data_IF_581169386683
#
_entry.id   IF_581169386683
#
_cell.length_a   1.000
_cell.length_b   1.000
_cell.length_c   1.000
_cell.angle_alpha   90.00
_cell.angle_beta   90.00
_cell.angle_gamma   90.00
#
_symmetry.space_group_name_H-M   'P 1'
#
loop_
_entity.id
_entity.type
_entity.pdbx_description
1 polymer ?
#
# COMPACT_ATOMS: atom_id res chain seq x y z
N UNK A 1 -8.12 -2.26 -9.22
CA UNK A 1 -7.79 -3.28 -10.33
C UNK A 1 -8.28 -4.58 -9.63
N UNK A 2 -9.06 -5.18 -8.65
CA UNK A 2 -9.34 -6.35 -8.06
C UNK A 2 -10.88 -6.19 -8.93
N UNK A 3 -11.62 -5.32 -9.10
CA UNK A 3 -13.41 -5.50 -9.17
C UNK A 3 -13.92 -5.52 -8.66
N UNK A 4 -13.43 -5.65 -7.07
CA UNK A 4 -14.24 -5.37 -6.02
C UNK A 4 -13.78 -4.13 -4.59
N UNK A 5 -14.25 -3.58 -3.78
CA UNK A 5 -13.84 -3.16 -2.98
C UNK A 5 -13.02 -3.97 -1.76
N UNK A 6 -13.43 -5.38 -1.35
CA UNK A 6 -12.80 -6.12 -0.99
C UNK A 6 -11.52 -6.78 -1.27
N UNK A 7 -10.32 -6.19 -1.60
CA UNK A 7 -9.47 -7.19 -2.48
C UNK A 7 -8.75 -7.71 -1.01
N UNK A 8 -8.10 -8.78 -1.38
CA UNK A 8 -7.16 -9.40 -0.75
C UNK A 8 -6.06 -9.47 -1.63
N UNK A 9 -4.56 -10.15 -1.24
CA UNK A 9 -3.76 -10.35 -2.14
C UNK A 9 -4.15 -11.64 -3.17
N UNK A 10 -4.74 -12.86 -2.88
CA UNK A 10 -4.95 -13.36 -3.35
C UNK A 10 -5.76 -13.39 -4.73
N UNK A 11 -6.77 -12.60 -4.69
CA UNK A 11 -7.86 -11.79 -5.25
C UNK A 11 -7.25 -10.76 -6.53
N UNK A 12 -6.21 -10.07 -5.97
CA UNK A 12 -5.57 -8.95 -6.91
C UNK A 12 -4.73 -10.30 -7.82
N UNK A 13 -4.03 -11.06 -7.48
CA UNK A 13 -2.79 -11.70 -8.77
C UNK A 13 -3.88 -12.09 -9.44
N UNK A 14 -5.33 -13.07 -9.17
CA UNK A 14 -6.24 -13.75 -9.71
C UNK A 14 -6.28 -12.76 -10.46
N UNK A 15 -6.67 -11.88 -10.53
CA UNK A 15 -7.85 -10.31 -11.21
C UNK A 15 -6.20 -9.77 -12.22
N UNK A 16 -5.02 -9.88 -12.20
CA UNK A 16 -4.53 -9.57 -12.80
C UNK A 16 -3.99 -10.72 -13.58
N UNK A 17 -3.53 -11.49 -13.64
CA UNK A 17 -3.66 -13.16 -14.13
C UNK A 17 -4.53 -13.71 -15.02
N UNK A 18 -6.29 -12.74 -15.03
CA UNK A 18 -6.84 -13.05 -15.84
C UNK A 18 -7.21 -12.73 -17.32
N UNK A 19 -7.28 -13.32 -18.56
CA UNK A 19 -7.24 -12.65 -19.31
C UNK A 19 -8.69 -12.43 -20.41
N UNK A 20 -9.66 -13.59 -19.92
CA UNK A 20 -10.97 -13.04 -19.84
C UNK A 20 -12.37 -12.34 -19.06
N UNK A 21 -13.15 -12.28 -19.17
CA UNK A 21 -14.06 -11.93 -18.51
C UNK A 21 -13.51 -10.54 -18.15
N UNK A 22 -13.02 -9.19 -18.54
CA UNK A 22 -12.61 -8.06 -18.35
C UNK A 22 -11.33 -7.96 -17.28
N UNK A 23 -10.60 -9.21 -17.81
CA UNK A 23 -9.12 -9.11 -17.58
C UNK A 23 -8.55 -7.97 -18.72
N UNK A 24 -7.19 -8.19 -18.38
CA UNK A 24 -6.45 -7.42 -19.26
C UNK A 24 -4.89 -8.07 -19.32
N UNK A 25 -4.88 -9.32 -18.93
CA UNK A 25 -3.91 -10.37 -18.98
C UNK A 25 -4.09 -10.65 -20.44
N UNK A 26 -3.19 -10.67 -21.26
CA UNK A 26 -2.58 -11.15 -22.75
C UNK A 26 -3.38 -12.64 -22.64
N UNK A 27 -3.13 -13.68 -21.62
CA UNK A 27 -3.03 -14.78 -21.36
C UNK A 27 -3.76 -15.27 -19.81
N UNK A 28 -3.90 -16.54 -19.61
CA UNK A 28 -4.60 -16.65 -18.19
C UNK A 28 -2.76 -17.09 -17.49
N UNK A 29 -2.84 -16.54 -16.49
CA UNK A 29 -1.54 -16.71 -15.50
C UNK A 29 -2.33 -17.54 -14.00
N UNK A 30 -1.69 -18.31 -13.47
CA UNK A 30 -1.72 -19.14 -12.52
C UNK A 30 -0.87 -18.66 -11.29
N UNK A 31 -1.18 -17.44 -10.02
CA UNK A 31 -0.26 -17.29 -9.43
C UNK A 31 -0.68 -18.18 -7.97
N UNK A 32 0.35 -18.86 -7.58
CA UNK A 32 0.75 -19.64 -7.07
C UNK A 32 1.54 -19.36 -5.88
N UNK A 33 1.09 -18.54 -4.61
CA UNK A 33 1.52 -17.61 -3.55
C UNK A 33 2.13 -19.02 -2.25
N UNK A 34 3.29 -19.40 -2.09
CA UNK A 34 3.59 -20.30 -1.64
C UNK A 34 4.50 -19.23 -0.59
N UNK A 35 4.60 -20.11 0.82
CA UNK A 35 5.53 -19.05 2.00
C UNK A 35 6.94 -19.79 2.64
N UNK A 36 7.35 -20.85 0.99
CA UNK A 36 8.31 -21.49 1.31
C UNK A 36 9.53 -21.03 0.40
N UNK A 37 10.82 -21.66 0.42
CA UNK A 37 11.74 -21.33 -0.31
C UNK A 37 11.35 -22.38 -1.48
N UNK A 38 10.83 -23.42 -1.21
CA UNK A 38 10.81 -24.56 -2.32
C UNK A 38 8.88 -24.87 -2.59
N UNK A 39 9.51 -25.38 -4.45
CA UNK A 39 7.74 -25.30 -4.50
C UNK A 39 7.81 -26.64 -4.53
N UNK A 40 6.65 -27.26 -3.79
CA UNK A 40 5.80 -28.57 -4.00
C UNK A 40 6.86 -29.94 -4.21
N UNK A 41 8.07 -29.71 -3.74
CA UNK A 41 9.33 -30.60 -3.86
C UNK A 41 10.01 -30.32 -4.90
N UNK A 42 9.75 -29.59 -5.70
CA UNK A 42 10.51 -29.36 -7.08
C UNK A 42 11.64 -28.62 -6.90
N UNK A 43 12.52 -29.14 -6.97
CA UNK A 43 14.07 -28.63 -6.73
C UNK A 43 14.20 -27.22 -8.25
N UNK A 44 14.08 -27.69 -8.62
CA UNK A 44 14.24 -26.80 -10.46
C UNK A 44 13.62 -25.16 -10.06
N UNK A 45 12.35 -25.17 -9.15
CA UNK A 45 11.58 -24.58 -9.12
C UNK A 45 11.47 -23.26 -8.03
N UNK A 46 12.15 -22.12 -7.88
CA UNK A 46 12.31 -21.22 -6.81
C UNK A 46 10.88 -20.06 -6.53
N UNK A 47 10.40 -19.95 -5.72
CA UNK A 47 9.44 -19.22 -5.47
C UNK A 47 10.43 -17.45 -5.72
N UNK A 48 9.50 -16.75 -6.21
CA UNK A 48 9.90 -15.21 -6.27
C UNK A 48 9.89 -14.69 -5.07
N UNK A 49 11.18 -14.54 -4.10
CA UNK A 49 11.32 -13.01 -3.30
C UNK A 49 12.43 -12.39 -3.41
N UNK A 50 11.77 -11.63 -3.91
CA UNK A 50 12.91 -10.17 -3.94
C UNK A 50 12.34 -9.10 -3.14
N UNK A 51 13.48 -8.15 -2.73
CA UNK A 51 13.00 -6.83 -1.78
C UNK A 51 11.76 -6.05 -2.30
N UNK A 52 11.39 -5.94 -1.32
CA UNK A 52 9.61 -5.18 -1.83
C UNK A 52 10.07 -4.22 -0.46
N UNK A 53 9.93 -2.45 -1.10
CA UNK A 53 9.85 -1.57 -0.08
C UNK A 53 8.45 -1.56 0.22
N UNK A 54 8.42 -1.10 1.62
CA UNK A 54 7.02 -0.74 1.73
C UNK A 54 6.60 0.60 2.06
N UNK A 55 5.76 1.51 2.32
CA UNK A 55 5.01 2.57 1.85
C UNK A 55 5.72 3.77 2.67
N UNK A 56 6.38 3.15 3.93
CA UNK A 56 6.94 4.33 4.87
C UNK A 56 8.19 4.44 4.64
N UNK A 57 9.13 3.63 3.58
CA UNK A 57 10.24 3.91 3.26
C UNK A 57 10.81 4.18 1.99
N UNK A 58 11.83 4.70 1.75
CA UNK A 58 12.38 5.82 0.57
C UNK A 58 12.75 4.35 -0.11
N UNK A 59 12.60 4.42 -1.69
CA UNK A 59 13.47 3.84 -2.76
C UNK A 59 14.70 3.82 -3.21
N UNK A 60 15.56 3.10 -2.67
CA UNK A 60 17.07 3.90 -2.91
C UNK A 60 17.45 3.90 -4.67
N UNK A 61 18.66 5.03 -4.72
CA UNK A 61 18.27 4.68 -6.44
C UNK A 61 19.66 3.51 -6.83
N UNK A 62 19.23 3.30 -7.86
CA UNK A 62 19.56 2.27 -8.74
C UNK A 62 20.04 2.68 -10.06
N UNK A 63 21.09 1.68 -10.88
CA UNK A 63 21.12 1.89 -11.94
C UNK A 63 20.35 2.82 -12.68
N UNK A 64 18.96 2.02 -13.29
CA UNK A 64 18.06 2.00 -14.03
C UNK A 64 16.69 2.89 -13.65
N UNK A 65 17.53 3.30 -12.19
CA UNK A 65 15.63 4.11 -11.60
C UNK A 65 16.91 5.38 -10.46
N UNK A 66 16.11 6.33 -10.32
CA UNK A 66 16.48 7.52 -9.47
C UNK A 66 16.04 7.39 -8.22
N UNK A 67 15.05 6.30 -8.27
CA UNK A 67 14.69 6.05 -7.10
C UNK A 67 13.60 6.81 -6.22
N UNK A 68 13.09 6.93 -4.76
CA UNK A 68 12.17 7.80 -4.96
C UNK A 68 11.61 7.78 -3.70
N UNK A 69 11.21 8.90 -3.05
CA UNK A 69 10.76 9.63 -1.51
C UNK A 69 9.88 8.34 -0.92
N UNK A 70 8.99 8.06 0.45
CA UNK A 70 8.49 7.70 1.08
C UNK A 70 7.15 7.76 0.25
N UNK A 71 5.68 7.22 0.51
CA UNK A 71 4.58 7.26 0.34
C UNK A 71 3.94 8.57 0.99
N UNK A 72 2.64 9.16 0.12
CA UNK A 72 2.39 10.20 1.39
C UNK A 72 1.45 9.68 1.87
N UNK A 73 0.54 9.70 3.54
CA UNK A 73 -0.11 9.39 4.51
C UNK A 73 -1.29 9.58 3.90
N UNK A 74 -1.53 9.94 2.84
CA UNK A 74 -2.93 9.96 2.03
C UNK A 74 -2.86 8.67 0.90
N UNK A 75 -2.05 7.93 0.34
CA UNK A 75 -1.97 7.07 0.07
C UNK A 75 -1.77 5.61 0.39
N UNK A 76 -0.80 5.66 1.46
CA UNK A 76 -0.78 4.77 2.46
C UNK A 76 -0.85 5.07 3.66
N UNK A 77 -1.61 4.31 4.54
CA UNK A 77 -1.79 4.55 6.24
C UNK A 77 -1.11 4.01 6.97
N UNK A 78 0.35 2.99 6.70
CA UNK A 78 1.65 3.04 6.97
C UNK A 78 2.71 4.17 6.84
N UNK A 79 2.30 4.75 6.32
CA UNK A 79 2.94 6.18 5.77
C UNK A 79 2.40 7.20 6.78
N UNK A 80 1.49 7.29 7.71
CA UNK A 80 1.32 8.29 8.84
C UNK A 80 1.91 8.40 10.02
N UNK A 81 2.21 9.57 10.29
CA UNK A 81 2.89 9.79 11.98
C UNK A 81 2.13 9.05 12.53
N UNK A 82 2.36 8.23 13.79
CA UNK A 82 1.98 7.64 15.11
C UNK A 82 1.75 9.09 15.87
N UNK A 83 2.78 10.13 15.53
CA UNK A 83 2.40 11.16 16.40
C UNK A 83 0.98 11.80 16.50
N UNK A 84 0.46 12.26 17.63
CA UNK A 84 -0.60 13.28 17.76
C UNK A 84 -0.39 14.55 16.72
N UNK A 85 -1.40 14.95 15.74
CA UNK A 85 -0.82 16.91 15.28
C UNK A 85 -0.59 17.09 16.35
N UNK A 86 0.30 18.16 15.84
CA UNK A 86 -0.29 19.24 16.88
C UNK A 86 -1.79 20.31 16.31
N UNK A 87 -2.05 20.15 17.74
CA UNK A 87 -3.51 20.71 17.01
C UNK A 87 -3.31 22.33 16.76
N UNK A 88 -3.91 23.13 16.55
CA UNK A 88 -3.76 24.80 16.43
C UNK A 88 -4.11 25.00 18.04
N UNK A 89 -3.90 25.95 18.42
CA UNK A 89 -4.36 26.53 19.87
C UNK A 89 -5.59 26.73 19.48
N UNK A 90 -6.59 26.31 20.35
CA UNK A 90 -8.28 26.51 20.70
C UNK A 90 -8.41 28.04 20.68
N UNK A 91 -8.84 28.29 19.75
CA UNK A 91 -9.66 30.26 19.47
C UNK A 91 -9.87 30.17 21.23
N UNK A 92 -9.75 31.32 21.91
CA UNK A 92 -9.99 31.71 23.09
C UNK A 92 -11.09 31.93 22.75
N UNK A 93 -12.12 31.57 24.16
CA UNK A 93 -13.44 31.63 24.46
C UNK A 93 -13.76 33.24 24.40
N UNK A 94 -14.73 33.32 23.51
CA UNK A 94 -15.44 35.09 23.49
C UNK A 94 -15.40 35.22 24.54
N UNK A 95 -14.75 36.45 25.01
CA UNK A 95 -14.50 37.35 26.70
C UNK A 95 -16.40 37.52 27.18
N UNK A 96 -16.61 37.06 28.40
CA UNK A 96 -18.04 37.33 28.78
C UNK A 96 -17.77 38.48 29.22
N UNK A 97 -18.03 40.02 28.65
CA UNK A 97 -18.50 40.94 29.52
C UNK A 97 -19.79 41.43 30.05
N UNK A 98 -20.19 41.31 31.37
CA UNK A 98 -21.25 41.63 31.98
C UNK A 98 -22.03 40.10 32.03
N UNK A 99 -21.48 39.32 31.62
CA UNK A 99 -22.44 37.97 31.35
C UNK A 99 -22.69 37.86 29.47
N UNK A 100 -22.74 38.98 28.75
CA UNK A 100 -22.59 38.78 27.22
C UNK A 100 -21.91 38.52 26.62
N UNK A 101 -21.73 37.98 25.47
CA UNK A 101 -20.64 37.21 24.72
C UNK A 101 -20.39 38.31 23.88
N UNK A 102 -19.23 39.34 23.09
CA UNK A 102 -18.63 39.54 22.78
C UNK A 102 -18.17 39.33 21.22
#
# INVERSE_FOLDING_TARGET
MCGTADCTRQLLLENLGKSTDGGRSPFDIRFNVVNSSTYKNFQTIRPFDSLAYQCNQRVPKRASDPGGPACSCMDCSSACSSEPPDLPPQPNEPTKIFGMFF
#
